data_IF_664770568571
#
_entry.id   IF_664770568571
#
_cell.length_a   1.000
_cell.length_b   1.000
_cell.length_c   1.000
_cell.angle_alpha   90.00
_cell.angle_beta   90.00
_cell.angle_gamma   90.00
#
_symmetry.space_group_name_H-M   'P 1'
#
loop_
_entity.id
_entity.type
_entity.pdbx_description
1 polymer ?
#
# COMPACT_ATOMS: atom_id res chain seq x y z
N UNK A 1 11.66 7.21 -17.12
CA UNK A 1 11.65 6.95 -15.41
C UNK A 1 12.50 8.44 -15.28
N UNK A 2 11.93 9.36 -14.48
CA UNK A 2 12.07 10.88 -14.40
C UNK A 2 13.00 11.05 -12.95
N UNK A 3 13.66 11.84 -13.02
CA UNK A 3 14.30 11.94 -11.78
C UNK A 3 13.81 13.22 -11.14
N UNK A 4 13.83 13.52 -9.66
CA UNK A 4 13.27 14.30 -8.78
C UNK A 4 13.98 15.65 -9.17
N UNK A 5 13.11 16.40 -9.54
CA UNK A 5 13.17 17.97 -9.47
C UNK A 5 14.19 18.35 -8.12
N UNK A 6 13.58 17.91 -7.25
CA UNK A 6 14.85 18.19 -6.21
C UNK A 6 14.41 17.50 -4.52
N UNK A 7 15.54 17.45 -4.11
CA UNK A 7 15.09 16.42 -3.04
C UNK A 7 16.39 15.08 -2.34
N UNK A 8 16.14 14.24 -2.05
CA UNK A 8 16.59 13.17 -1.72
C UNK A 8 15.79 11.93 -1.76
N UNK A 9 16.22 10.66 -2.24
CA UNK A 9 15.39 9.72 -2.16
C UNK A 9 16.19 8.39 -1.43
N UNK A 10 15.86 8.43 0.09
CA UNK A 10 16.67 7.41 0.73
C UNK A 10 16.13 6.27 0.85
N UNK A 11 17.24 5.31 0.87
CA UNK A 11 16.57 4.14 0.90
C UNK A 11 17.42 3.09 1.91
N UNK A 12 17.32 2.84 3.22
CA UNK A 12 18.05 2.54 3.99
C UNK A 12 19.20 3.41 4.34
N UNK A 13 19.07 4.86 4.79
CA UNK A 13 19.83 5.53 4.40
C UNK A 13 20.78 5.92 3.90
N UNK A 14 20.67 5.48 2.21
CA UNK A 14 21.30 5.64 0.99
C UNK A 14 20.68 6.62 0.18
N UNK A 15 20.97 7.54 -0.53
CA UNK A 15 20.83 8.18 -1.68
C UNK A 15 20.83 7.33 -2.98
N UNK A 16 19.19 6.86 -3.30
CA UNK A 16 18.90 6.12 -4.77
C UNK A 16 18.83 7.15 -5.72
N UNK A 17 18.97 8.60 -5.02
CA UNK A 17 18.48 9.55 -6.15
C UNK A 17 18.99 9.79 -7.53
N UNK A 18 20.52 9.28 -7.68
CA UNK A 18 21.33 9.39 -8.97
C UNK A 18 21.12 7.76 -9.64
N UNK A 19 21.19 6.85 -8.37
CA UNK A 19 21.17 5.39 -8.73
C UNK A 19 20.08 4.85 -9.96
N UNK A 20 20.32 4.27 -10.81
CA UNK A 20 19.28 3.18 -12.10
C UNK A 20 18.35 2.26 -10.91
N UNK A 21 17.09 2.52 -11.93
CA UNK A 21 15.93 1.45 -11.04
C UNK A 21 16.85 0.32 -10.82
N UNK A 22 17.15 -0.09 -12.12
CA UNK A 22 17.43 -1.98 -11.72
C UNK A 22 18.67 -1.95 -10.70
N UNK A 23 19.77 -1.17 -10.47
CA UNK A 23 20.56 -1.21 -9.33
C UNK A 23 20.07 -0.87 -7.84
N UNK A 24 18.57 -0.21 -7.60
CA UNK A 24 18.30 0.11 -6.19
C UNK A 24 18.03 -1.25 -5.76
N UNK A 25 17.97 -1.25 -4.36
CA UNK A 25 17.94 -2.69 -3.68
C UNK A 25 16.10 -2.72 -3.52
N UNK A 26 15.15 -2.41 -4.89
CA UNK A 26 13.68 -2.17 -4.30
C UNK A 26 13.38 -3.14 -5.76
N UNK A 27 12.23 -3.86 -5.59
CA UNK A 27 11.45 -4.37 -6.60
C UNK A 27 10.16 -4.17 -6.68
N UNK A 28 9.07 -4.57 -7.54
CA UNK A 28 7.83 -3.79 -8.04
C UNK A 28 7.17 -5.37 -8.59
N UNK A 29 6.03 -4.79 -8.17
CA UNK A 29 4.82 -5.97 -8.40
C UNK A 29 4.05 -5.33 -9.23
N UNK A 30 3.73 -5.32 -10.40
CA UNK A 30 2.84 -4.45 -11.35
C UNK A 30 1.62 -5.16 -10.92
N UNK A 31 0.13 -4.43 -11.31
CA UNK A 31 -1.42 -4.02 -11.36
C UNK A 31 -1.66 -5.62 -12.31
N UNK A 32 -0.88 -5.60 -13.24
CA UNK A 32 -1.43 -6.89 -14.27
C UNK A 32 -0.24 -8.11 -13.83
N UNK A 33 0.18 -8.23 -13.02
CA UNK A 33 1.31 -9.14 -12.71
C UNK A 33 2.74 -9.13 -13.34
N UNK A 34 2.58 -8.97 -14.78
CA UNK A 34 3.55 -8.59 -15.43
C UNK A 34 4.46 -9.66 -15.67
N UNK A 35 3.86 -11.10 -15.49
CA UNK A 35 4.38 -12.53 -15.86
C UNK A 35 4.54 -13.00 -17.28
N UNK A 36 5.87 -13.86 -17.15
CA UNK A 36 6.15 -14.46 -18.41
C UNK A 36 5.18 -15.13 -18.86
N UNK A 37 4.24 -15.03 -20.30
CA UNK A 37 3.22 -16.36 -20.22
C UNK A 37 4.36 -17.31 -20.76
N UNK A 38 4.76 -17.23 -21.59
CA UNK A 38 5.69 -18.51 -22.27
C UNK A 38 6.62 -19.14 -20.95
N UNK A 39 6.72 -18.91 -19.83
CA UNK A 39 7.62 -19.62 -18.98
C UNK A 39 7.30 -19.82 -17.83
N UNK A 40 7.61 -21.10 -17.55
CA UNK A 40 7.02 -21.82 -15.95
C UNK A 40 6.81 -21.01 -15.00
N UNK A 41 5.99 -21.20 -13.62
CA UNK A 41 6.14 -20.45 -12.27
C UNK A 41 7.65 -20.53 -12.01
N UNK A 42 8.47 -21.91 -11.62
CA UNK A 42 10.06 -21.99 -11.39
C UNK A 42 10.47 -20.73 -12.47
N UNK A 43 10.94 -20.24 -13.67
CA UNK A 43 11.13 -19.46 -14.48
C UNK A 43 10.96 -18.34 -14.31
N UNK A 44 9.91 -18.32 -14.19
CA UNK A 44 9.24 -17.10 -13.66
C UNK A 44 9.93 -16.29 -12.35
N UNK A 45 10.25 -17.06 -11.39
CA UNK A 45 10.52 -16.60 -10.30
C UNK A 45 12.03 -16.49 -10.26
N UNK A 46 13.04 -17.48 -10.89
CA UNK A 46 14.17 -17.53 -11.30
C UNK A 46 14.60 -16.48 -12.38
N UNK A 47 14.13 -15.94 -12.96
CA UNK A 47 14.35 -14.99 -13.78
C UNK A 47 15.64 -13.73 -13.44
N UNK A 48 14.77 -13.46 -12.65
CA UNK A 48 15.71 -11.98 -11.99
C UNK A 48 17.06 -12.98 -11.62
N UNK A 49 17.32 -13.70 -10.67
CA UNK A 49 18.40 -14.48 -10.21
C UNK A 49 19.18 -15.14 -11.40
N UNK A 50 18.70 -15.55 -12.53
CA UNK A 50 19.51 -15.55 -13.61
C UNK A 50 20.44 -14.76 -13.80
N UNK A 51 19.57 -13.79 -14.13
CA UNK A 51 20.45 -12.17 -14.76
C UNK A 51 21.54 -11.85 -13.78
N UNK A 52 21.38 -12.11 -12.40
CA UNK A 52 22.36 -11.35 -11.42
C UNK A 52 23.47 -12.91 -11.59
N UNK A 53 23.39 -13.94 -12.38
CA UNK A 53 24.36 -14.81 -12.55
C UNK A 53 24.53 -16.08 -11.55
N UNK A 54 23.98 -16.02 -10.76
CA UNK A 54 23.82 -16.95 -9.71
C UNK A 54 23.80 -18.34 -9.83
N UNK A 55 24.55 -19.02 -9.35
CA UNK A 55 25.20 -20.74 -9.54
C UNK A 55 24.00 -21.55 -9.23
N UNK A 56 23.62 -22.88 -10.37
CA UNK A 56 22.34 -23.17 -10.68
C UNK A 56 21.97 -23.75 -9.44
N UNK A 57 22.70 -24.14 -8.49
CA UNK A 57 22.43 -25.10 -6.67
C UNK A 57 22.04 -23.89 -6.18
N UNK A 58 22.35 -22.59 -6.10
CA UNK A 58 21.99 -21.84 -5.26
C UNK A 58 20.42 -20.88 -5.74
N UNK A 59 20.12 -20.44 -7.26
CA UNK A 59 19.01 -20.59 -7.98
C UNK A 59 18.38 -21.57 -7.59
N UNK A 60 18.48 -22.75 -7.71
CA UNK A 60 17.11 -23.35 -7.21
C UNK A 60 16.73 -23.76 -5.89
N UNK A 61 17.48 -23.73 -4.80
CA UNK A 61 17.20 -23.22 -3.73
C UNK A 61 16.66 -22.35 -3.35
N UNK A 62 17.00 -21.09 -3.88
CA UNK A 62 15.99 -20.05 -3.57
C UNK A 62 14.95 -19.65 -4.46
N UNK A 63 14.83 -20.18 -5.42
CA UNK A 63 13.62 -20.49 -5.79
C UNK A 63 12.38 -21.83 -4.86
N UNK A 64 13.04 -22.80 -4.62
CA UNK A 64 12.30 -23.64 -3.93
C UNK A 64 12.12 -23.02 -2.44
N UNK A 65 12.66 -22.64 -1.83
CA UNK A 65 12.38 -21.53 -0.76
C UNK A 65 11.28 -20.71 -0.88
N UNK A 66 11.35 -19.58 -1.63
CA UNK A 66 10.23 -18.49 -1.94
C UNK A 66 8.98 -19.30 -2.24
N UNK A 67 9.06 -20.57 -3.32
CA UNK A 67 7.75 -21.31 -3.67
C UNK A 67 7.36 -22.19 -2.82
N UNK A 68 8.10 -22.40 -1.29
CA UNK A 68 7.38 -22.78 0.05
C UNK A 68 7.00 -21.83 0.74
N UNK A 69 7.45 -20.80 0.45
CA UNK A 69 6.66 -19.22 1.50
C UNK A 69 5.34 -19.09 0.75
N UNK A 70 5.22 -18.69 -1.02
CA UNK A 70 4.27 -18.37 -1.41
C UNK A 70 2.59 -19.92 -1.57
N UNK A 71 3.23 -21.13 -0.86
CA UNK A 71 2.67 -22.32 -1.01
C UNK A 71 2.30 -22.58 -2.59
N UNK A 72 3.05 -22.88 -3.04
CA UNK A 72 2.70 -22.68 -5.03
C UNK A 72 4.18 -23.83 -5.07
N UNK A 73 4.94 -24.82 -4.34
CA UNK A 73 6.07 -26.15 -4.43
C UNK A 73 5.41 -26.97 -6.09
N UNK A 74 4.05 -27.47 -6.20
CA UNK A 74 2.62 -28.39 -6.53
C UNK A 74 3.47 -27.30 -7.99
N UNK A 75 2.78 -26.25 -7.77
CA UNK A 75 2.56 -25.20 -9.20
C UNK A 75 4.09 -24.98 -10.15
N UNK A 76 5.04 -25.37 -9.69
CA UNK A 76 6.41 -25.49 -10.18
C UNK A 76 6.41 -25.40 -11.52
N UNK A 77 6.00 -26.07 -12.30
CA UNK A 77 6.03 -26.45 -13.77
C UNK A 77 5.02 -25.76 -14.30
N UNK A 78 4.09 -25.42 -13.64
CA UNK A 78 2.99 -24.71 -14.56
C UNK A 78 3.16 -23.51 -15.05
N UNK A 79 2.25 -22.85 -16.32
CA UNK A 79 2.48 -21.49 -16.98
C UNK A 79 1.32 -21.03 -15.93
N UNK A 80 1.28 -19.78 -16.43
CA UNK A 80 0.48 -18.47 -15.88
C UNK A 80 -1.08 -18.69 -16.19
N UNK A 81 -0.96 -19.18 -17.75
CA UNK A 81 -2.60 -19.60 -18.27
C UNK A 81 -3.03 -20.60 -17.39
N UNK A 82 -2.56 -21.77 -16.35
CA UNK A 82 -2.65 -22.79 -15.58
C UNK A 82 -2.80 -22.68 -14.68
N UNK A 83 -2.89 -20.84 -13.99
CA UNK A 83 -3.55 -20.94 -12.51
C UNK A 83 -4.59 -19.80 -12.26
N UNK A 84 -5.06 -19.75 -11.31
CA UNK A 84 -5.85 -18.91 -10.58
C UNK A 84 -5.59 -17.32 -10.61
N UNK A 85 -6.22 -16.35 -10.02
CA UNK A 85 -5.85 -15.44 -10.21
C UNK A 85 -4.80 -14.62 -9.29
N UNK A 86 -4.91 -14.94 -7.83
CA UNK A 86 -4.52 -15.48 -6.83
C UNK A 86 -2.89 -16.36 -6.84
N UNK A 87 -3.30 -17.36 -7.86
CA UNK A 87 -2.14 -18.07 -7.67
C UNK A 87 -1.01 -17.34 -8.48
N UNK A 88 -1.56 -16.41 -9.48
CA UNK A 88 -0.90 -15.96 -10.49
C UNK A 88 -0.03 -14.57 -9.65
N UNK A 89 -0.89 -13.94 -9.09
CA UNK A 89 -0.64 -13.25 -7.93
C UNK A 89 0.28 -13.36 -7.07
N UNK A 90 0.55 -14.57 -6.12
CA UNK A 90 1.73 -15.09 -5.61
C UNK A 90 2.85 -15.59 -6.46
N UNK A 91 2.70 -15.87 -7.77
CA UNK A 91 3.89 -16.02 -8.61
C UNK A 91 4.98 -14.60 -9.27
N UNK A 92 4.15 -13.52 -8.99
CA UNK A 92 4.46 -12.13 -8.98
C UNK A 92 4.67 -11.92 -7.63
N UNK A 93 4.58 -11.73 -6.59
CA UNK A 93 5.03 -11.45 -5.35
C UNK A 93 6.55 -12.57 -5.00
N UNK A 94 6.52 -13.97 -5.24
CA UNK A 94 7.80 -14.53 -5.16
C UNK A 94 8.68 -14.03 -6.20
N UNK A 95 8.53 -13.75 -7.56
CA UNK A 95 9.38 -13.23 -8.19
C UNK A 95 9.90 -12.00 -7.42
N UNK A 96 9.36 -11.07 -7.16
CA UNK A 96 9.35 -9.64 -6.65
C UNK A 96 10.16 -9.94 -5.36
N UNK A 97 10.05 -10.79 -4.57
CA UNK A 97 10.63 -11.51 -3.29
C UNK A 97 12.22 -12.28 -3.50
N UNK A 98 11.96 -12.72 -4.38
CA UNK A 98 13.16 -13.79 -4.33
C UNK A 98 14.84 -13.32 -4.32
N UNK A 99 14.93 -12.02 -4.99
CA UNK A 99 16.24 -11.05 -4.90
C UNK A 99 16.35 -10.38 -3.52
N UNK A 100 15.84 -10.75 -2.17
CA UNK A 100 15.41 -10.32 -1.06
C UNK A 100 16.06 -8.87 -1.02
N UNK A 101 14.55 -8.05 -1.62
CA UNK A 101 14.76 -6.55 -2.10
C UNK A 101 14.48 -5.93 -0.39
N UNK A 102 15.03 -4.26 -0.25
CA UNK A 102 14.75 -4.14 1.15
C UNK A 102 13.43 -2.85 1.29
N UNK A 103 13.05 -3.25 -0.04
CA UNK A 103 11.57 -2.45 -0.49
C UNK A 103 10.67 -2.92 -1.57
N UNK A 104 9.63 -3.16 -1.17
CA UNK A 104 8.94 -4.13 -2.27
C UNK A 104 7.75 -2.75 -2.40
N UNK A 105 7.75 -2.70 -4.05
CA UNK A 105 6.95 -1.62 -3.95
C UNK A 105 5.88 -2.64 -4.84
N UNK A 106 4.16 -2.31 -4.39
CA UNK A 106 3.01 -2.99 -5.07
C UNK A 106 2.43 -1.65 -5.42
N UNK A 107 1.64 -2.02 -6.62
CA UNK A 107 1.09 -1.71 -7.22
C UNK A 107 -0.12 -2.33 -7.71
N UNK A 108 -1.13 -1.21 -7.14
CA UNK A 108 -2.57 -1.88 -6.91
C UNK A 108 -3.21 -3.36 -7.05
N UNK A 109 -2.37 -4.56 -5.95
CA UNK A 109 -1.58 -5.95 -6.02
C UNK A 109 -3.07 -6.39 -5.79
N UNK A 110 -4.22 -5.97 -5.37
CA UNK A 110 -5.69 -6.82 -5.17
C UNK A 110 -6.30 -6.26 -5.79
N UNK A 111 -6.28 -5.30 -7.15
CA UNK A 111 -7.53 -4.61 -8.04
C UNK A 111 -7.76 -5.79 -8.96
N UNK A 112 -7.42 -6.82 -9.53
CA UNK A 112 -7.91 -7.32 -10.30
C UNK A 112 -8.14 -8.82 -9.54
N UNK A 113 -8.50 -8.79 -8.31
CA UNK A 113 -9.45 -10.04 -7.48
C UNK A 113 -11.08 -9.44 -6.76
N UNK A 114 -11.52 -10.76 -7.19
CA UNK A 114 -13.49 -10.34 -6.76
C UNK A 114 -13.03 -10.42 -4.73
N UNK A 115 -14.08 -9.80 -4.36
CA UNK A 115 -14.14 -9.41 -3.12
C UNK A 115 -13.47 -10.61 -2.13
N UNK A 116 -14.40 -11.67 -2.31
CA UNK A 116 -14.27 -13.01 -1.26
C UNK A 116 -12.25 -13.29 -1.60
N UNK A 117 -11.64 -13.57 -2.82
CA UNK A 117 -10.77 -13.57 -2.66
C UNK A 117 -9.66 -12.23 -2.37
N UNK A 118 -9.98 -11.19 -2.58
CA UNK A 118 -9.25 -10.32 -2.13
C UNK A 118 -8.92 -10.30 -0.27
N UNK A 119 -9.89 -10.27 0.32
CA UNK A 119 -9.78 -10.15 1.92
C UNK A 119 -9.11 -12.07 1.94
N UNK A 120 -9.15 -13.10 1.07
CA UNK A 120 -7.87 -14.03 1.69
C UNK A 120 -6.77 -13.59 1.53
N UNK A 121 -6.67 -13.02 0.29
CA UNK A 121 -5.08 -12.66 -0.15
C UNK A 121 -4.78 -11.40 0.40
N UNK A 122 -5.53 -10.52 0.64
CA UNK A 122 -4.85 -9.52 1.78
C UNK A 122 -4.33 -10.44 3.19
N UNK A 123 -5.15 -10.87 3.56
CA UNK A 123 -4.22 -12.16 4.69
C UNK A 123 -3.06 -12.84 4.63
N UNK A 124 -3.04 -13.51 3.33
CA UNK A 124 -2.14 -14.24 2.93
C UNK A 124 -0.41 -12.91 2.79
N UNK A 125 -0.97 -11.65 2.38
CA UNK A 125 0.14 -11.19 1.81
C UNK A 125 0.69 -10.47 3.26
N UNK A 126 -0.20 -9.77 4.21
CA UNK A 126 0.27 -9.81 5.68
C UNK A 126 1.26 -10.65 6.44
N UNK A 127 0.79 -12.52 6.33
CA UNK A 127 1.66 -13.42 6.95
C UNK A 127 3.25 -13.65 5.87
N UNK A 128 3.05 -12.83 4.69
CA UNK A 128 4.04 -13.02 3.93
C UNK A 128 5.24 -11.93 4.22
N UNK A 129 4.58 -10.76 4.41
CA UNK A 129 5.34 -9.16 4.98
C UNK A 129 5.88 -9.72 6.42
N UNK A 130 5.16 -10.48 7.76
CA UNK A 130 5.76 -10.84 8.76
C UNK A 130 6.83 -11.41 8.61
N UNK A 131 6.72 -12.12 7.75
CA UNK A 131 7.97 -13.81 7.42
C UNK A 131 9.09 -13.36 6.78
N UNK A 132 9.22 -12.07 5.89
CA UNK A 132 10.23 -11.52 5.14
C UNK A 132 10.79 -10.63 5.81
N UNK A 133 10.02 -9.83 6.70
CA UNK A 133 10.44 -8.75 7.46
C UNK A 133 11.13 -7.60 6.12
N UNK A 134 10.27 -7.27 5.27
CA UNK A 134 10.91 -6.49 3.93
C UNK A 134 9.26 -4.91 4.13
N UNK A 135 10.14 -4.15 3.70
CA UNK A 135 9.17 -2.97 4.11
C UNK A 135 8.28 -2.83 2.82
N UNK A 136 6.73 -2.88 2.50
CA UNK A 136 6.28 -2.72 1.73
C UNK A 136 5.87 -0.88 1.82
N UNK A 137 5.66 -0.76 -0.61
CA UNK A 137 5.01 0.20 -0.11
C UNK A 137 4.02 -0.09 -1.12
N UNK A 138 2.33 0.18 -0.57
CA UNK A 138 1.69 -0.18 -0.95
C UNK A 138 0.51 1.03 -1.92
N UNK A 139 0.77 0.71 -3.37
CA UNK A 139 0.10 2.28 -4.28
C UNK A 139 -1.60 1.80 -4.27
N UNK A 140 -2.90 2.12 -3.58
CA UNK A 140 -3.69 1.62 -3.73
C UNK A 140 -5.20 2.67 -4.08
N UNK A 141 -6.24 2.44 -4.70
CA UNK A 141 -7.24 3.20 -4.31
C UNK A 141 -8.50 2.88 -3.33
N UNK A 142 -8.27 1.64 -2.73
CA UNK A 142 -9.23 0.93 -1.98
C UNK A 142 -8.89 1.29 -1.12
N UNK A 143 -9.77 1.51 -0.14
CA UNK A 143 -9.81 2.18 1.36
C UNK A 143 -9.72 1.01 2.36
N UNK A 144 -10.37 -0.08 2.33
CA UNK A 144 -10.50 -0.96 2.90
C UNK A 144 -8.94 -1.82 2.55
N UNK A 145 -8.42 -2.11 1.81
CA UNK A 145 -7.04 -2.54 1.74
C UNK A 145 -6.05 -1.67 2.44
N UNK A 146 -6.07 -0.10 2.32
CA UNK A 146 -4.90 0.74 3.38
C UNK A 146 -5.25 0.74 4.16
N UNK A 147 -6.40 0.20 4.78
CA UNK A 147 -6.29 0.39 6.26
C UNK A 147 -6.35 -1.13 6.86
N UNK A 148 -6.40 -1.92 5.82
CA UNK A 148 -6.09 -3.61 6.83
C UNK A 148 -4.94 -3.59 6.46
N UNK A 149 -3.72 -3.04 5.20
CA UNK A 149 -2.50 -4.00 5.41
C UNK A 149 -1.62 -2.87 5.76
N UNK A 150 -2.26 -1.56 5.69
CA UNK A 150 -0.55 -0.87 6.46
C UNK A 150 -0.26 -0.38 8.15
N UNK A 151 0.72 -0.71 8.19
CA UNK A 151 1.21 0.40 9.55
C UNK A 151 1.13 2.26 9.29
N UNK A 152 1.21 2.55 8.29
CA UNK A 152 1.03 4.02 7.80
C UNK A 152 0.64 4.50 6.77
N UNK A 153 -0.25 5.30 6.05
CA UNK A 153 -1.18 5.65 5.47
C UNK A 153 -0.82 7.03 5.03
N UNK A 154 -0.14 7.42 3.81
CA UNK A 154 -0.11 8.46 3.26
C UNK A 154 -1.57 8.80 2.02
N UNK A 155 -2.27 9.77 2.34
CA UNK A 155 -3.58 10.36 1.36
C UNK A 155 -2.83 11.53 0.43
N UNK A 156 -3.15 10.86 -0.88
CA UNK A 156 -2.63 12.03 -2.09
C UNK A 156 -3.71 12.75 -2.50
N UNK A 157 -3.31 13.59 -2.53
CA UNK A 157 -4.52 14.68 -3.38
C UNK A 157 -3.78 15.36 -4.32
N UNK A 158 -3.80 15.28 -6.39
CA UNK A 158 -3.34 16.30 -7.31
C UNK A 158 -1.46 16.60 -7.13
N UNK A 159 -1.08 14.79 -6.22
CA UNK A 159 0.19 14.99 -6.34
C UNK A 159 0.95 15.36 -5.23
N UNK A 160 0.00 15.87 -3.98
CA UNK A 160 0.64 16.01 -2.70
C UNK A 160 0.14 15.32 -1.77
N UNK A 161 0.88 14.95 -1.16
CA UNK A 161 0.35 14.34 0.44
C UNK A 161 -0.12 15.30 1.26
N UNK A 162 -1.64 15.03 1.51
CA UNK A 162 -2.86 15.77 2.32
C UNK A 162 -2.44 15.07 3.44
N UNK A 163 -2.49 14.15 4.02
CA UNK A 163 -2.15 13.71 5.50
C UNK A 163 -1.45 12.40 5.60
N UNK A 164 -0.42 12.22 6.64
CA UNK A 164 0.28 11.38 6.87
C UNK A 164 -0.09 10.68 8.20
N UNK A 165 -0.28 9.44 8.70
CA UNK A 165 -0.34 8.68 9.92
C UNK A 165 -0.70 7.58 10.10
N UNK A 166 -1.30 6.60 11.12
CA UNK A 166 -1.41 5.76 11.38
C UNK A 166 -2.70 5.30 10.80
N UNK A 167 -3.77 4.21 10.42
CA UNK A 167 -4.50 4.23 9.85
C UNK A 167 -5.91 5.01 10.78
N UNK A 168 -5.90 4.24 12.24
CA UNK A 168 -6.37 5.02 13.46
C UNK A 168 -6.64 6.28 12.99
N UNK A 169 -5.47 7.13 12.81
CA UNK A 169 -5.71 8.82 12.76
C UNK A 169 -5.83 9.07 11.98
N UNK A 170 -5.52 8.50 10.34
CA UNK A 170 -7.00 9.25 9.56
C UNK A 170 -8.00 9.07 9.15
N UNK A 171 -8.63 7.79 10.27
CA UNK A 171 -10.15 7.77 10.32
C UNK A 171 -10.56 8.55 11.02
N UNK A 172 -10.06 8.69 12.22
CA UNK A 172 -10.25 9.59 13.52
C UNK A 172 -10.10 10.83 13.84
N UNK A 173 -9.06 11.54 13.13
CA UNK A 173 -8.85 12.52 13.01
C UNK A 173 -8.50 12.95 11.63
N UNK A 174 -9.23 13.10 10.79
CA UNK A 174 -9.36 13.55 9.07
C UNK A 174 -8.74 15.12 8.96
N UNK A 175 -7.66 15.18 8.36
CA UNK A 175 -6.99 16.59 8.14
C UNK A 175 -7.90 17.72 7.51
N UNK A 176 -8.95 17.32 6.95
CA UNK A 176 -9.60 18.20 5.98
C UNK A 176 -10.90 16.98 5.40
N UNK A 177 -11.43 17.73 4.67
CA UNK A 177 -12.67 17.38 4.05
C UNK A 177 -12.40 16.19 2.88
N UNK A 178 -11.49 16.60 2.23
CA UNK A 178 -10.97 15.48 1.23
C UNK A 178 -10.62 14.03 1.78
N UNK A 179 -9.76 13.75 2.78
CA UNK A 179 -9.76 13.04 3.67
C UNK A 179 -10.74 11.94 4.44
N UNK A 180 -11.80 13.17 4.85
CA UNK A 180 -12.87 12.51 5.55
C UNK A 180 -14.01 11.55 4.44
N UNK A 181 -13.89 12.50 3.12
CA UNK A 181 -14.96 12.00 2.46
C UNK A 181 -14.10 10.64 1.57
N UNK A 182 -12.63 10.89 2.10
CA UNK A 182 -12.02 9.50 0.77
C UNK A 182 -12.05 8.53 1.60
N UNK A 183 -11.90 8.83 3.02
CA UNK A 183 -11.33 7.25 3.72
C UNK A 183 -13.18 6.77 4.11
N UNK A 184 -13.80 7.50 4.36
CA UNK A 184 -15.27 6.69 5.27
C UNK A 184 -16.37 7.73 4.36
N UNK A 185 -17.82 6.69 4.42
CA UNK A 185 -18.85 7.62 4.36
C UNK A 185 -19.35 8.54 5.90
N UNK A 186 -18.41 9.62 5.91
CA UNK A 186 -18.62 10.67 6.98
C UNK A 186 -19.82 11.14 6.86
N UNK A 187 -20.58 11.36 7.25
CA UNK A 187 -21.93 12.46 6.84
C UNK A 187 -21.48 14.27 7.33
N UNK A 188 -20.79 14.42 6.11
CA UNK A 188 -20.16 15.79 6.82
C UNK A 188 -21.29 17.26 6.55
N UNK A 189 -21.23 17.84 7.59
CA UNK A 189 -22.32 19.03 7.45
C UNK A 189 -21.47 20.32 7.99
N UNK A 190 -21.87 21.12 7.02
CA UNK A 190 -21.73 22.42 7.61
C UNK A 190 -22.56 23.37 8.50
N UNK A 191 -21.58 23.84 9.50
CA UNK A 191 -21.81 24.52 10.31
C UNK A 191 -20.94 25.35 10.69
N UNK A 192 -22.18 26.36 11.60
CA UNK A 192 -21.38 27.88 11.78
C UNK A 192 -21.83 28.03 13.67
N UNK A 193 -20.36 28.51 13.58
CA UNK A 193 -19.75 28.31 15.42
C UNK A 193 -20.81 29.47 15.82
N UNK A 194 -21.76 29.40 17.04
CA UNK A 194 -22.57 30.08 17.46
C UNK A 194 -21.80 30.29 18.78
N UNK A 195 -20.78 29.63 19.78
CA UNK A 195 -20.00 29.80 20.84
C UNK A 195 -18.90 29.04 20.96
N UNK A 196 -17.65 29.48 21.56
CA UNK A 196 -16.43 28.99 21.47
C UNK A 196 -16.11 29.53 23.26
N UNK A 197 -16.26 28.41 24.07
CA UNK A 197 -16.30 28.90 25.74
C UNK A 197 -15.30 27.47 26.59
N UNK A 198 -14.78 27.84 26.89
CA UNK A 198 -13.60 27.17 28.00
C UNK A 198 -12.88 26.06 26.81
N UNK A 199 -13.32 25.79 25.86
CA UNK A 199 -12.67 24.55 24.83
C UNK A 199 -13.91 24.29 24.58
N UNK A 200 -15.22 24.38 24.94
CA UNK A 200 -16.09 23.63 24.42
C UNK A 200 -16.64 24.66 23.08
N UNK A 201 -16.83 23.84 21.64
CA UNK A 201 -17.18 24.66 20.51
C UNK A 201 -18.64 24.06 20.42
N UNK A 202 -19.40 25.35 20.32
CA UNK A 202 -21.33 24.77 19.74
C UNK A 202 -21.36 25.39 18.23
N UNK A 203 -21.60 24.27 17.44
CA UNK A 203 -22.03 24.71 15.95
C UNK A 203 -23.01 23.92 15.62
N UNK A 204 -23.86 25.40 14.63
CA UNK A 204 -25.48 25.31 14.32
C UNK A 204 -25.14 24.59 13.03
N UNK A 205 -25.63 23.96 12.72
CA UNK A 205 -26.20 23.16 11.27
C UNK A 205 -27.60 22.77 11.11
N UNK A 206 -27.76 22.73 9.55
CA UNK A 206 -29.46 22.57 9.24
C UNK A 206 -30.12 21.09 9.80
N UNK A 207 -28.95 20.54 10.85
CA UNK A 207 -29.95 19.46 11.29
C UNK A 207 -29.84 19.33 12.81
N UNK A 208 -29.25 21.05 13.16
CA UNK A 208 -29.52 21.26 14.97
C UNK A 208 -28.44 21.72 15.60
N UNK A 209 -28.27 21.43 16.86
CA UNK A 209 -26.99 22.38 17.14
C UNK A 209 -25.90 21.19 18.10
N UNK A 210 -24.67 21.12 17.36
CA UNK A 210 -24.13 20.40 18.00
C UNK A 210 -22.74 20.87 19.17
N UNK A 211 -22.57 20.36 20.08
CA UNK A 211 -21.51 20.24 20.70
C UNK A 211 -20.13 19.37 21.25
N UNK A 212 -19.22 19.95 20.74
CA UNK A 212 -17.82 19.27 21.38
C UNK A 212 -16.80 20.00 21.91
N UNK A 213 -15.80 18.99 22.31
CA UNK A 213 -14.70 19.82 22.86
C UNK A 213 -13.19 19.95 21.98
N UNK A 214 -12.93 20.94 21.96
CA UNK A 214 -11.88 21.61 21.26
C UNK A 214 -10.95 22.53 21.69
N UNK A 215 -9.56 22.14 21.63
CA UNK A 215 -8.40 22.74 22.25
C UNK A 215 -7.86 24.04 21.64
N UNK A 216 -8.44 24.21 20.21
CA UNK A 216 -8.20 25.11 19.14
C UNK A 216 -9.15 26.47 19.34
N UNK A 217 -8.40 27.41 19.25
CA UNK A 217 -9.30 28.71 18.97
C UNK A 217 -10.33 28.64 17.78
N UNK A 218 -11.23 28.59 17.87
CA UNK A 218 -12.46 28.83 16.33
C UNK A 218 -12.89 30.23 16.82
N UNK A 219 -13.22 30.80 16.15
CA UNK A 219 -13.22 32.50 15.90
C UNK A 219 -15.35 32.00 16.11
N UNK A 220 -15.79 32.79 16.43
CA UNK A 220 -17.36 32.59 16.45
C UNK A 220 -17.67 33.47 15.17
N UNK A 221 -18.91 32.76 14.15
CA UNK A 221 -19.14 33.16 12.42
C UNK A 221 -18.56 32.13 11.90
N UNK A 222 -17.52 31.28 12.47
CA UNK A 222 -16.68 30.35 11.18
C UNK A 222 -17.44 29.42 11.01
N UNK A 223 -17.31 29.07 10.05
CA UNK A 223 -17.47 27.69 8.97
C UNK A 223 -16.80 26.55 9.42
N UNK A 224 -17.63 25.57 9.97
CA UNK A 224 -16.87 24.01 10.28
C UNK A 224 -17.47 23.06 9.62
N UNK A 225 -16.99 22.08 9.33
CA UNK A 225 -17.27 21.34 9.02
C UNK A 225 -17.51 19.60 9.89
N UNK A 226 -18.34 19.40 10.51
CA UNK A 226 -18.90 18.34 11.63
C UNK A 226 -19.02 17.24 10.60
N UNK A 227 -18.58 16.11 11.16
CA UNK A 227 -18.87 14.59 10.91
C UNK A 227 -18.82 13.66 11.90
#
# INVERSE_FOLDING_TARGET
>A
FEKPSSGQILIDGQDMSEVPPYKRPTNMMFQNYALFPHMTVEKNIAFGLEQDGLAKTELSEKVDNILKLVELQDYKKRRPQQLSGGQRQRVALARALVKEPKLLLLDEPLAALDKKLREQTQFELMNIQDKVGVTFVVVTHDQEEAMTLSTRIAVMDKGRFIQTGTPTEIYEYPNDRFVADFIGSANILDGEVVSNIEGKVEVTTYLGKFSFKNTSIIAKGSTLYVG
#
